data_IF_733832178225
#
_entry.id   IF_733832178225
#
_cell.length_a   1.000
_cell.length_b   1.000
_cell.length_c   1.000
_cell.angle_alpha   90.00
_cell.angle_beta   90.00
_cell.angle_gamma   90.00
#
_symmetry.space_group_name_H-M   'P 1'
#
loop_
_entity.id
_entity.type
_entity.pdbx_description
1 polymer ?
#
# COMPACT_ATOMS: atom_id res chain seq x y z
N UNK A 1 -3.78 -27.00 -3.31
CA UNK A 1 -2.39 -27.20 -3.41
C UNK A 1 -3.00 -28.79 -4.83
N UNK A 2 -2.19 -28.19 -5.90
CA UNK A 2 -2.66 -29.44 -6.63
C UNK A 2 -0.99 -30.09 -7.60
N UNK A 3 -1.10 -31.17 -7.12
CA UNK A 3 0.09 -32.30 -7.95
C UNK A 3 -0.29 -32.83 -8.71
N UNK A 4 0.40 -32.26 -10.04
CA UNK A 4 0.21 -32.73 -11.59
C UNK A 4 0.98 -33.69 -11.68
N UNK A 5 0.71 -34.84 -12.31
CA UNK A 5 1.39 -36.26 -12.58
C UNK A 5 1.63 -36.30 -13.92
N UNK A 6 2.68 -36.64 -14.11
CA UNK A 6 3.46 -37.25 -15.28
C UNK A 6 2.11 -37.64 -16.07
N UNK A 7 2.39 -37.89 -17.32
CA UNK A 7 1.27 -38.75 -18.68
C UNK A 7 1.10 -40.08 -18.10
N UNK A 8 0.40 -40.55 -18.22
CA UNK A 8 -0.50 -42.09 -17.65
C UNK A 8 -0.34 -42.55 -16.36
N UNK A 9 -0.42 -41.67 -16.01
CA UNK A 9 0.63 -41.84 -14.10
C UNK A 9 -1.15 -42.44 -13.32
N UNK A 10 -1.21 -43.89 -13.21
CA UNK A 10 -2.48 -43.86 -12.32
C UNK A 10 -2.19 -45.58 -11.64
N UNK A 11 -3.36 -45.99 -11.38
CA UNK A 11 -3.34 -46.80 -10.01
C UNK A 11 -2.14 -48.05 -10.57
N UNK A 12 -1.96 -48.57 -11.85
CA UNK A 12 -0.98 -49.58 -12.11
C UNK A 12 0.19 -49.49 -11.84
N UNK A 13 0.62 -47.93 -12.01
CA UNK A 13 1.65 -47.23 -11.93
C UNK A 13 2.70 -47.53 -10.22
N UNK A 14 3.58 -48.37 -9.56
CA UNK A 14 3.95 -48.18 -8.47
C UNK A 14 4.33 -46.90 -7.85
N UNK A 15 4.68 -45.79 -8.88
CA UNK A 15 4.95 -44.46 -8.10
C UNK A 15 4.36 -43.66 -7.90
N UNK A 16 2.71 -44.22 -8.59
CA UNK A 16 1.24 -43.32 -7.81
C UNK A 16 0.80 -43.65 -6.86
N UNK A 17 1.16 -45.42 -6.70
CA UNK A 17 0.99 -45.75 -4.83
C UNK A 17 1.64 -44.61 -3.97
N UNK A 18 2.89 -44.95 -4.62
CA UNK A 18 4.05 -43.94 -3.82
C UNK A 18 3.97 -42.88 -3.26
N UNK A 19 3.35 -42.03 -4.52
CA UNK A 19 2.52 -40.20 -4.54
C UNK A 19 1.60 -40.66 -3.21
N UNK A 20 0.99 -40.75 -3.22
CA UNK A 20 -0.58 -41.09 -2.57
C UNK A 20 -0.58 -41.51 -1.60
N UNK A 21 0.34 -42.54 -0.94
CA UNK A 21 0.91 -43.19 0.63
C UNK A 21 1.72 -41.55 1.07
N UNK A 22 2.60 -41.11 0.31
CA UNK A 22 3.61 -39.97 0.77
C UNK A 22 2.73 -38.65 1.54
N UNK A 23 1.74 -38.59 0.26
CA UNK A 23 0.87 -37.46 0.65
C UNK A 23 -0.26 -37.74 2.20
N UNK A 24 -0.94 -38.80 2.11
CA UNK A 24 -1.82 -39.72 2.98
C UNK A 24 -0.58 -39.43 4.50
N UNK A 25 0.32 -39.24 4.59
CA UNK A 25 0.88 -39.09 5.16
C UNK A 25 1.00 -38.03 6.47
N UNK A 26 0.98 -37.00 5.44
CA UNK A 26 0.71 -35.18 5.81
C UNK A 26 -0.56 -35.01 6.58
N UNK A 27 0.36 -34.56 7.99
CA UNK A 27 -1.13 -34.11 9.01
C UNK A 27 -1.79 -33.15 8.31
N UNK A 28 -3.42 -33.20 8.58
CA UNK A 28 -4.43 -31.90 8.25
C UNK A 28 -4.40 -31.94 6.60
N UNK A 29 -4.82 -32.90 5.79
CA UNK A 29 -4.72 -32.78 4.56
C UNK A 29 -5.31 -33.97 4.13
N UNK A 30 -6.19 -33.71 3.61
CA UNK A 30 -7.47 -34.41 2.64
C UNK A 30 -6.87 -34.51 1.18
N UNK A 31 -6.55 -35.85 0.02
CA UNK A 31 -6.19 -35.76 -1.45
C UNK A 31 -7.73 -36.34 -1.60
N UNK A 32 -7.79 -35.82 -2.88
CA UNK A 32 -8.94 -36.17 -3.88
C UNK A 32 -8.06 -36.17 -5.18
N UNK A 33 -8.23 -37.15 -6.09
CA UNK A 33 -7.38 -37.50 -7.40
C UNK A 33 -8.73 -37.12 -8.43
N UNK A 34 -8.08 -36.76 -9.53
CA UNK A 34 -9.19 -36.05 -10.48
C UNK A 34 -8.61 -37.12 -11.76
N UNK A 35 -8.82 -37.67 -12.96
CA UNK A 35 -8.22 -37.88 -13.89
C UNK A 35 -9.41 -37.85 -15.05
N UNK A 36 -8.53 -37.36 -15.88
CA UNK A 36 -8.98 -37.19 -17.33
C UNK A 36 -8.61 -38.02 -17.83
N UNK A 37 -9.02 -38.77 -19.41
CA UNK A 37 -8.87 -39.72 -20.02
C UNK A 37 -9.28 -38.82 -21.16
N UNK A 38 -7.95 -38.48 -22.08
CA UNK A 38 -8.03 -38.25 -23.34
C UNK A 38 -7.49 -39.38 -24.43
N UNK A 39 -7.42 -38.79 -25.83
CA UNK A 39 -7.41 -40.05 -26.66
C UNK A 39 -6.20 -40.16 -26.74
N UNK A 40 -5.07 -40.15 -26.52
CA UNK A 40 -3.77 -40.00 -26.52
C UNK A 40 -2.92 -40.41 -25.06
N UNK A 41 -3.69 -40.03 -24.22
CA UNK A 41 -2.92 -39.81 -22.80
C UNK A 41 -3.85 -39.55 -21.67
N UNK A 42 -3.58 -40.04 -20.64
CA UNK A 42 -4.36 -39.99 -19.31
C UNK A 42 -3.38 -38.54 -18.60
N UNK A 43 -4.46 -37.92 -18.30
CA UNK A 43 -3.42 -36.70 -16.79
C UNK A 43 -4.25 -37.11 -16.08
N UNK A 44 -3.32 -37.27 -15.01
CA UNK A 44 -3.57 -37.21 -13.36
C UNK A 44 -3.08 -35.76 -12.31
N UNK A 45 -4.25 -35.79 -11.48
CA UNK A 45 -4.14 -34.59 -10.54
C UNK A 45 -4.28 -34.80 -9.31
N UNK A 46 -3.24 -34.57 -8.48
CA UNK A 46 -4.36 -35.03 -7.26
C UNK A 46 -4.69 -33.28 -6.26
N UNK A 47 -5.48 -33.43 -5.94
CA UNK A 47 -5.91 -31.92 -5.09
C UNK A 47 -5.81 -32.66 -3.50
N UNK A 48 -4.73 -31.55 -3.04
CA UNK A 48 -5.04 -31.30 -1.39
C UNK A 48 -5.53 -30.41 -0.99
N UNK A 49 -6.14 -30.58 -0.12
CA UNK A 49 -7.21 -29.94 0.62
C UNK A 49 -6.91 -30.25 1.92
N UNK A 50 -6.58 -28.69 2.65
CA UNK A 50 -6.30 -28.65 4.40
C UNK A 50 -5.11 -27.63 4.07
N UNK A 51 -4.50 -28.08 5.43
CA UNK A 51 -3.54 -26.67 5.78
C UNK A 51 -2.26 -27.34 5.04
N UNK A 52 -2.31 -26.78 3.26
CA UNK A 52 -1.40 -27.31 2.19
C UNK A 52 -0.06 -26.02 2.43
N UNK A 53 -0.31 -24.78 3.63
CA UNK A 53 0.77 -24.11 3.57
C UNK A 53 1.87 -24.31 4.33
N UNK A 54 1.87 -25.32 5.29
CA UNK A 54 3.03 -25.67 5.44
C UNK A 54 3.50 -27.05 5.38
N UNK A 55 3.31 -27.89 3.75
CA UNK A 55 4.04 -28.86 3.23
C UNK A 55 4.80 -28.40 2.31
N UNK A 56 6.04 -28.46 2.28
CA UNK A 56 7.57 -28.32 0.77
C UNK A 56 6.88 -28.47 -0.70
N UNK A 57 6.65 -27.40 -1.15
CA UNK A 57 6.43 -27.37 -2.44
C UNK A 57 7.66 -28.56 -3.43
N UNK A 58 9.14 -28.46 -2.60
CA UNK A 58 10.29 -28.77 -3.75
C UNK A 58 10.46 -30.41 -3.37
N UNK A 59 9.70 -31.09 -1.96
CA UNK A 59 9.87 -31.99 -1.51
C UNK A 59 8.88 -32.46 -2.49
N UNK A 60 7.81 -32.26 -2.36
CA UNK A 60 6.48 -33.07 -3.67
C UNK A 60 6.79 -33.09 -4.72
N UNK A 61 7.30 -32.27 -5.33
CA UNK A 61 8.00 -32.33 -6.81
C UNK A 61 9.64 -33.01 -7.60
N UNK A 62 9.79 -33.21 -6.16
CA UNK A 62 11.01 -34.31 -6.19
C UNK A 62 10.64 -35.67 -5.58
N UNK A 63 9.30 -36.23 -5.85
CA UNK A 63 8.42 -37.47 -5.76
C UNK A 63 8.49 -38.14 -7.66
N UNK A 64 9.08 -39.46 -7.56
CA UNK A 64 8.68 -39.94 -9.15
C UNK A 64 7.42 -39.59 -9.39
N UNK A 65 7.77 -39.57 -10.92
CA UNK A 65 6.21 -39.47 -10.97
C UNK A 65 5.20 -37.71 -11.23
N UNK A 66 5.84 -37.26 -10.18
CA UNK A 66 5.51 -36.10 -10.32
C UNK A 66 5.95 -35.19 -11.17
N UNK A 67 5.22 -34.24 -12.48
CA UNK A 67 4.91 -33.40 -13.28
C UNK A 67 5.61 -31.92 -12.57
N UNK A 68 4.62 -31.83 -11.78
CA UNK A 68 4.83 -30.39 -11.48
C UNK A 68 4.03 -29.90 -10.13
N UNK A 69 3.92 -29.21 -9.19
CA UNK A 69 3.27 -28.96 -8.21
C UNK A 69 2.30 -27.39 -8.17
N UNK A 70 1.59 -27.04 -8.42
CA UNK A 70 0.55 -26.00 -8.41
C UNK A 70 0.06 -25.59 -7.26
N UNK A 71 0.44 -24.75 -6.29
CA UNK A 71 0.08 -24.10 -4.83
C UNK A 71 -1.20 -22.82 -5.52
N UNK A 72 -2.53 -23.72 -5.35
CA UNK A 72 -3.35 -22.82 -5.77
C UNK A 72 -4.02 -21.77 -4.35
N UNK A 73 -3.31 -21.69 -3.32
CA UNK A 73 -3.16 -20.62 -2.67
C UNK A 73 -2.01 -19.15 -2.96
N UNK A 74 -2.63 -18.41 -3.93
CA UNK A 74 -1.85 -17.55 -4.32
C UNK A 74 -1.53 -16.54 -3.42
N UNK A 75 -0.07 -16.38 -3.22
CA UNK A 75 0.06 -15.08 -1.86
C UNK A 75 -0.82 -14.14 -2.06
N UNK A 76 -1.37 -13.48 -1.26
CA UNK A 76 -2.04 -12.46 -1.07
C UNK A 76 -3.60 -12.79 -1.31
N UNK A 77 -4.07 -13.37 -0.89
CA UNK A 77 -5.72 -14.27 -1.17
C UNK A 77 -6.47 -13.23 -1.25
N UNK A 78 -6.55 -11.85 -0.64
CA UNK A 78 -7.72 -10.96 -0.94
C UNK A 78 -7.22 -10.21 -1.50
N UNK A 79 -6.14 -9.42 -1.26
CA UNK A 79 -5.43 -8.65 -2.35
C UNK A 79 -5.03 -8.41 -3.51
N UNK A 80 -4.32 -9.97 -3.94
CA UNK A 80 -3.68 -10.18 -4.45
C UNK A 80 -4.43 -10.45 -5.99
N UNK A 81 -3.76 -9.61 -7.39
CA UNK A 81 -4.16 -10.04 -8.28
C UNK A 81 -3.99 -11.50 -8.95
N UNK A 82 -4.82 -11.94 -9.04
CA UNK A 82 -5.49 -13.46 -9.51
C UNK A 82 -5.64 -13.66 -11.04
N UNK A 83 -5.21 -14.47 -11.47
CA UNK A 83 -5.23 -14.97 -12.95
C UNK A 83 -7.10 -14.57 -13.62
N UNK A 84 -7.48 -13.83 -14.06
CA UNK A 84 -8.71 -13.96 -14.63
C UNK A 84 -9.92 -12.85 -14.06
N UNK A 85 -8.45 -12.43 -12.99
CA UNK A 85 -9.69 -11.30 -11.86
C UNK A 85 -9.96 -10.29 -12.10
N UNK A 86 -11.17 -9.96 -12.08
CA UNK A 86 -12.38 -9.39 -12.22
C UNK A 86 -12.92 -7.88 -11.04
N UNK A 87 -12.20 -8.23 -9.86
CA UNK A 87 -12.66 -7.51 -9.02
C UNK A 87 -11.48 -6.00 -8.93
N UNK A 88 -12.44 -4.64 -8.54
CA UNK A 88 -11.90 -3.38 -9.19
C UNK A 88 -10.44 -3.17 -8.32
N UNK A 89 -9.52 -2.44 -8.71
CA UNK A 89 -7.76 -1.91 -8.59
C UNK A 89 -8.09 -1.24 -7.63
N UNK A 90 -9.30 -1.18 -6.39
CA UNK A 90 -9.65 0.16 -5.88
C UNK A 90 -10.78 0.43 -5.43
N UNK A 91 -10.70 1.84 -4.73
CA UNK A 91 -12.14 1.90 -3.79
C UNK A 91 -12.41 3.24 -3.94
N UNK A 92 -13.69 3.90 -3.23
CA UNK A 92 -14.21 5.59 -3.21
C UNK A 92 -14.91 5.56 -1.81
N UNK A 93 -13.89 6.14 -1.24
CA UNK A 93 -14.16 7.13 -0.24
C UNK A 93 -14.34 8.74 0.07
N UNK A 94 -15.31 8.91 0.87
CA UNK A 94 -16.10 10.25 1.21
C UNK A 94 -16.15 11.13 -0.30
N UNK A 95 -16.39 10.66 -1.08
CA UNK A 95 -16.64 11.16 -2.50
C UNK A 95 -15.23 11.41 -3.57
N UNK A 96 -14.13 10.52 -2.83
CA UNK A 96 -12.49 10.25 -3.03
C UNK A 96 -12.10 8.89 -4.21
N UNK A 97 -12.02 9.24 -5.22
CA UNK A 97 -11.68 7.61 -5.89
C UNK A 97 -10.55 7.02 -5.36
N UNK A 98 -9.76 6.20 -5.11
CA UNK A 98 -9.25 5.48 -4.67
C UNK A 98 -8.77 4.47 -5.76
N UNK A 99 -7.71 4.73 -6.92
CA UNK A 99 -7.93 3.29 -7.69
C UNK A 99 -6.13 3.32 -8.50
N UNK A 100 -5.87 2.40 -9.19
CA UNK A 100 -5.01 2.41 -9.62
C UNK A 100 -4.97 3.31 -11.28
N UNK A 101 -5.63 3.52 -11.65
CA UNK A 101 -6.04 4.89 -12.38
C UNK A 101 -5.95 5.99 -12.48
N UNK A 102 -6.13 6.67 -11.45
CA UNK A 102 -6.01 8.36 -11.09
C UNK A 102 -4.98 8.62 -9.76
N UNK A 103 -4.61 9.65 -9.43
CA UNK A 103 -3.94 10.37 -8.83
C UNK A 103 -4.42 10.94 -8.03
N UNK A 104 -3.99 10.64 -6.46
CA UNK A 104 -4.64 11.92 -5.50
C UNK A 104 -3.11 12.79 -4.71
N UNK A 105 -3.11 13.88 -4.58
CA UNK A 105 -2.06 14.84 -3.93
C UNK A 105 -2.58 14.61 -2.62
N UNK A 106 -1.56 14.31 -1.27
CA UNK A 106 -2.22 14.54 0.00
C UNK A 106 -0.79 15.51 0.58
N UNK A 107 -0.60 16.65 0.45
CA UNK A 107 0.03 17.74 1.12
C UNK A 107 -0.74 18.11 1.93
N UNK A 108 0.46 18.13 3.03
CA UNK A 108 0.37 18.47 4.21
C UNK A 108 0.85 18.91 5.43
N UNK A 109 0.72 19.31 6.78
CA UNK A 109 1.64 19.82 7.94
C UNK A 109 1.99 17.66 8.05
N UNK A 110 3.24 17.29 8.45
CA UNK A 110 3.67 16.40 9.07
C UNK A 110 3.32 16.12 10.65
N UNK A 111 2.75 16.86 11.17
CA UNK A 111 1.98 16.93 12.41
C UNK A 111 1.07 17.89 12.48
N UNK A 112 -0.02 18.05 13.29
CA UNK A 112 -0.92 19.23 13.57
C UNK A 112 -0.21 20.24 14.60
N UNK A 113 -0.04 21.31 14.18
CA UNK A 113 0.77 22.44 14.97
C UNK A 113 -0.39 23.30 16.06
N UNK A 114 -0.49 24.38 15.34
CA UNK A 114 -1.45 25.04 15.88
C UNK A 114 -2.74 25.40 14.80
N UNK A 115 -3.94 26.08 15.27
CA UNK A 115 -5.01 26.54 14.29
C UNK A 115 -4.44 27.40 13.17
N UNK A 116 -3.48 28.35 13.12
CA UNK A 116 -3.55 29.15 12.97
C UNK A 116 -2.74 28.51 11.01
N UNK A 117 -1.69 27.69 11.55
CA UNK A 117 -0.87 27.35 10.51
C UNK A 117 -1.86 26.10 9.89
N UNK A 118 -2.81 25.03 10.61
CA UNK A 118 -3.94 24.00 10.05
C UNK A 118 -4.77 25.07 8.55
N UNK A 119 -5.00 26.13 9.02
CA UNK A 119 -5.68 26.92 8.45
C UNK A 119 -5.39 27.26 7.31
N UNK A 120 -4.25 27.95 7.80
CA UNK A 120 -3.23 28.59 5.99
C UNK A 120 -2.87 27.17 5.01
N UNK A 121 -2.79 25.95 5.46
CA UNK A 121 -2.55 25.09 5.05
C UNK A 121 -4.02 24.20 4.28
N UNK A 122 -4.92 24.38 5.03
CA UNK A 122 -6.66 24.02 4.39
C UNK A 122 -6.85 24.89 3.38
N UNK A 123 -6.74 26.21 3.63
CA UNK A 123 -6.71 27.54 2.41
C UNK A 123 -6.41 27.53 1.19
N UNK A 124 -4.39 27.27 1.19
CA UNK A 124 -4.14 26.83 0.04
C UNK A 124 -4.46 25.70 -0.65
N UNK A 125 -4.48 24.90 0.26
CA UNK A 125 -5.07 23.58 -0.47
C UNK A 125 -6.55 23.72 -1.28
N UNK A 126 -7.71 24.46 -0.64
CA UNK A 126 -9.04 24.86 -1.63
C UNK A 126 -8.76 25.66 -2.51
N UNK A 127 -7.79 26.65 -2.33
CA UNK A 127 -7.37 27.71 -3.39
C UNK A 127 -6.71 26.92 -4.75
N UNK A 128 -6.10 25.93 -4.51
CA UNK A 128 -5.48 25.01 -5.70
C UNK A 128 -6.53 23.80 -5.79
N UNK A 129 -7.51 23.63 -5.78
CA UNK A 129 -8.58 22.67 -6.04
C UNK A 129 -8.29 20.93 -4.92
N UNK A 130 -7.24 21.24 -4.23
CA UNK A 130 -7.35 20.19 -3.60
C UNK A 130 -8.20 19.58 -2.21
N UNK A 131 -8.47 18.16 -2.04
CA UNK A 131 -9.67 18.14 -1.45
C UNK A 131 -9.24 17.26 -0.46
N UNK A 132 -7.64 16.67 -0.73
CA UNK A 132 -7.22 15.55 0.41
C UNK A 132 -5.79 16.38 0.91
N UNK A 133 -5.93 16.05 1.93
CA UNK A 133 -4.75 16.37 2.61
C UNK A 133 -3.96 15.14 3.28
N UNK A 134 -2.74 15.35 4.07
CA UNK A 134 -2.25 15.22 5.60
C UNK A 134 -2.34 16.11 6.93
N UNK A 135 -2.41 15.05 7.69
CA UNK A 135 -2.45 15.86 9.12
C UNK A 135 -1.71 15.18 10.27
N UNK A 136 -1.12 14.54 11.31
CA UNK A 136 -0.54 13.48 12.39
C UNK A 136 -1.32 14.51 13.76
N UNK A 137 -2.20 14.04 14.21
CA UNK A 137 -2.23 14.24 15.50
C UNK A 137 -2.01 13.42 16.65
N UNK A 138 -1.19 12.11 15.85
CA UNK A 138 -0.69 11.44 16.82
C UNK A 138 0.83 11.10 15.94
N UNK A 139 2.32 11.01 17.11
CA UNK A 139 3.31 11.07 16.27
C UNK A 139 3.89 10.00 16.87
N UNK A 140 4.14 8.81 16.32
CA UNK A 140 5.62 7.74 16.78
C UNK A 140 6.99 8.62 17.15
N UNK A 141 7.97 9.06 17.85
CA UNK A 141 8.96 9.59 18.15
C UNK A 141 10.07 8.40 19.02
N UNK A 142 11.51 8.59 17.84
CA UNK A 142 11.90 7.29 18.30
C UNK A 142 12.56 8.13 19.66
N UNK A 143 12.57 9.34 20.08
CA UNK A 143 13.23 10.23 21.26
C UNK A 143 11.76 10.45 21.79
N UNK A 144 12.09 10.25 23.03
CA UNK A 144 10.30 10.12 23.84
C UNK A 144 10.48 11.34 24.69
N UNK A 145 11.22 12.58 24.54
CA UNK A 145 11.20 13.66 24.54
C UNK A 145 10.97 14.66 23.90
N UNK A 146 10.43 14.25 22.31
CA UNK A 146 10.27 14.72 21.44
C UNK A 146 8.97 14.70 20.99
N UNK A 147 8.10 16.19 20.71
CA UNK A 147 6.34 16.15 20.60
C UNK A 147 5.99 14.87 19.95
N UNK A 148 4.98 14.59 20.72
CA UNK A 148 4.64 13.52 20.39
C UNK A 148 2.77 13.48 19.91
N UNK A 149 2.52 14.61 19.19
CA UNK A 149 1.45 15.04 18.93
C UNK A 149 0.04 15.44 19.95
N UNK A 150 -0.83 16.44 19.23
CA UNK A 150 -2.08 16.93 20.36
C UNK A 150 -2.69 15.84 20.74
N UNK A 151 -3.13 14.75 19.62
CA UNK A 151 -4.08 13.64 20.28
C UNK A 151 -5.15 13.89 19.84
N UNK A 152 -5.66 13.45 20.64
CA UNK A 152 -7.63 13.52 20.32
C UNK A 152 -7.86 14.79 20.53
N UNK A 153 -7.29 15.84 21.34
CA UNK A 153 -7.49 17.43 21.77
C UNK A 153 -7.15 18.34 20.36
N UNK A 154 -6.84 17.72 19.75
CA UNK A 154 -7.40 18.45 18.30
C UNK A 154 -8.00 17.93 17.27
N UNK A 155 -8.35 17.01 17.19
CA UNK A 155 -9.39 16.35 16.36
C UNK A 155 -10.62 16.79 16.08
N UNK A 156 -11.61 17.89 16.90
CA UNK A 156 -12.50 18.21 16.91
C UNK A 156 -12.14 19.37 16.14
N UNK A 157 -11.29 20.25 16.26
CA UNK A 157 -11.04 21.85 15.68
C UNK A 157 -10.52 20.67 14.18
N UNK A 158 -9.58 20.60 13.74
CA UNK A 158 -8.75 20.16 12.78
C UNK A 158 -10.62 19.49 12.05
N UNK A 159 -11.02 18.86 12.19
CA UNK A 159 -12.13 17.98 11.14
C UNK A 159 -12.64 19.02 10.94
N UNK A 160 -13.19 20.24 11.78
CA UNK A 160 -14.61 21.09 11.63
C UNK A 160 -13.73 22.36 10.49
N UNK A 161 -12.10 22.62 10.24
CA UNK A 161 -11.67 23.56 9.62
C UNK A 161 -11.45 22.72 8.36
N UNK A 162 -10.98 21.29 8.14
CA UNK A 162 -10.86 20.53 7.45
C UNK A 162 -12.21 20.76 6.38
N UNK A 163 -13.49 20.25 6.85
CA UNK A 163 -14.85 20.48 6.47
C UNK A 163 -15.44 21.58 6.08
N UNK A 164 -14.60 22.79 6.71
CA UNK A 164 -15.28 24.25 6.36
C UNK A 164 -14.64 24.62 5.05
N UNK A 165 -13.17 24.24 4.92
CA UNK A 165 -12.63 24.38 3.76
C UNK A 165 -12.67 23.34 2.62
N UNK A 166 -13.56 22.38 2.60
CA UNK A 166 -14.02 21.30 1.68
C UNK A 166 -12.91 20.11 1.45
N UNK A 167 -12.54 19.80 2.60
CA UNK A 167 -11.26 18.58 2.47
C UNK A 167 -12.01 17.30 2.65
N UNK A 168 -11.96 16.75 1.80
CA UNK A 168 -12.60 15.49 2.15
C UNK A 168 -12.23 13.77 2.43
N UNK A 169 -10.64 14.40 2.88
CA UNK A 169 -9.93 12.98 3.11
C UNK A 169 -8.87 13.58 3.68
N UNK A 170 -8.55 13.42 5.03
CA UNK A 170 -6.93 13.42 6.10
C UNK A 170 -6.41 11.76 6.04
N UNK A 171 -5.68 11.99 5.66
CA UNK A 171 -4.53 10.79 6.39
C UNK A 171 -4.05 11.18 7.60
N UNK A 172 -4.67 10.38 8.33
CA UNK A 172 -3.84 10.74 9.61
C UNK A 172 -3.15 8.92 9.60
N UNK A 173 -1.95 9.48 10.92
CA UNK A 173 -1.47 8.27 11.46
C UNK A 173 -2.01 7.81 13.15
N UNK A 174 -2.13 6.69 12.96
CA UNK A 174 -2.54 5.85 14.55
C UNK A 174 -1.42 4.97 14.89
N UNK A 175 -1.43 4.53 15.87
CA UNK A 175 -0.41 3.90 16.46
C UNK A 175 -0.72 3.09 18.11
N UNK A 176 -1.99 3.70 17.98
CA UNK A 176 -2.54 2.36 19.25
C UNK A 176 -3.94 2.19 18.81
N UNK A 177 -4.51 1.24 19.35
CA UNK A 177 -6.07 0.94 18.69
C UNK A 177 -7.08 2.06 19.39
N UNK A 178 -6.82 2.71 20.75
CA UNK A 178 -7.75 3.50 21.06
C UNK A 178 -7.81 5.27 19.88
N UNK A 179 -6.55 5.35 19.87
CA UNK A 179 -6.70 6.63 18.47
C UNK A 179 -7.80 6.38 17.13
N UNK A 180 -8.04 4.83 16.83
CA UNK A 180 -9.24 4.59 16.14
C UNK A 180 -10.63 4.82 16.80
N UNK A 181 -10.65 5.05 17.99
CA UNK A 181 -11.80 4.96 18.77
C UNK A 181 -12.03 6.40 18.67
N UNK A 182 -10.82 7.36 19.28
CA UNK A 182 -11.15 8.78 19.15
C UNK A 182 -11.60 9.64 18.28
N UNK A 183 -10.79 8.76 16.76
CA UNK A 183 -10.98 9.81 15.66
C UNK A 183 -12.57 9.13 15.16
N UNK A 184 -12.81 8.24 15.25
CA UNK A 184 -14.21 7.75 15.14
C UNK A 184 -15.07 8.88 16.23
N UNK A 185 -15.43 8.55 17.36
CA UNK A 185 -15.74 9.68 18.32
C UNK A 185 -15.83 11.16 17.90
N UNK A 186 -14.66 12.08 17.19
CA UNK A 186 -14.25 13.05 16.79
C UNK A 186 -15.59 13.23 15.82
N UNK A 187 -15.42 12.54 14.19
CA UNK A 187 -16.19 12.34 13.55
C UNK A 187 -17.24 12.13 13.52
N UNK A 188 -17.89 11.46 14.59
CA UNK A 188 -19.22 11.62 14.75
C UNK A 188 -19.58 12.79 15.55
N UNK A 189 -19.17 13.42 16.26
CA UNK A 189 -19.11 14.59 17.51
C UNK A 189 -19.23 15.94 16.19
N UNK A 190 -18.69 16.15 14.76
CA UNK A 190 -18.24 17.09 14.08
C UNK A 190 -19.39 16.90 12.76
N UNK A 191 -19.86 15.93 12.78
CA UNK A 191 -21.09 15.71 11.54
C UNK A 191 -20.69 14.63 10.62
N UNK A 192 -18.79 14.58 10.64
CA UNK A 192 -18.16 14.46 9.50
C UNK A 192 -18.33 15.03 8.25
N UNK A 193 -18.43 16.26 8.05
CA UNK A 193 -17.96 17.26 7.03
C UNK A 193 -16.76 16.67 6.30
N UNK A 194 -15.56 15.91 7.44
CA UNK A 194 -14.82 15.20 6.37
C UNK A 194 -14.66 14.13 6.44
N UNK A 195 -13.65 12.83 6.08
CA UNK A 195 -13.39 11.69 5.98
C UNK A 195 -11.96 11.52 6.81
N UNK A 196 -11.77 10.49 7.25
CA UNK A 196 -10.03 10.07 8.16
C UNK A 196 -9.62 8.60 6.93
N UNK A 197 -8.44 8.88 6.24
CA UNK A 197 -7.90 7.50 5.73
C UNK A 197 -6.80 7.32 7.12
N UNK A 198 -6.87 6.15 8.12
CA UNK A 198 -6.35 6.08 9.06
C UNK A 198 -4.79 5.54 8.08
N UNK A 199 -3.80 6.18 8.95
CA UNK A 199 -2.65 6.02 8.48
C UNK A 199 -1.24 4.81 9.71
N UNK A 200 -1.00 3.53 8.56
CA UNK A 200 -0.49 2.73 9.69
C UNK A 200 1.23 3.06 9.28
N UNK A 201 2.14 3.89 10.32
CA UNK A 201 3.16 4.20 10.05
C UNK A 201 4.20 3.31 9.83
N UNK A 202 5.30 3.35 9.20
CA UNK A 202 6.29 2.39 9.15
C UNK A 202 6.89 1.46 10.28
N UNK A 203 6.65 2.58 11.70
CA UNK A 203 7.16 1.52 13.16
C UNK A 203 5.98 0.47 13.04
N UNK A 204 4.83 0.52 12.23
CA UNK A 204 4.08 0.04 13.04
C UNK A 204 3.52 -1.27 12.58
N UNK A 205 3.79 -1.39 11.37
CA UNK A 205 3.36 -2.56 10.06
C UNK A 205 3.99 -3.76 10.22
N UNK A 206 4.55 -4.04 11.17
CA UNK A 206 4.66 -5.38 12.00
C UNK A 206 3.71 -5.74 13.21
N UNK A 207 3.25 -4.17 13.39
CA UNK A 207 2.00 -4.78 14.98
C UNK A 207 0.82 -5.52 14.37
N UNK A 208 0.88 -6.88 14.53
CA UNK A 208 0.12 -7.83 13.25
C UNK A 208 -1.46 -7.36 14.49
N UNK A 209 -1.61 -7.25 15.82
CA UNK A 209 -2.27 -7.04 16.41
C UNK A 209 -3.53 -5.98 16.29
N UNK A 210 -2.55 -4.23 15.97
CA UNK A 210 -2.96 -2.81 15.60
C UNK A 210 -3.50 -3.65 14.18
N UNK A 211 -3.00 -3.99 13.34
CA UNK A 211 -3.49 -4.58 11.99
C UNK A 211 -4.37 -5.44 11.97
N UNK A 212 -4.87 -5.90 12.76
CA UNK A 212 -6.22 -7.21 12.99
C UNK A 212 -7.17 -5.74 13.33
N UNK A 213 -6.76 -5.42 14.59
CA UNK A 213 -8.01 -4.30 14.94
C UNK A 213 -8.87 -3.36 14.39
N UNK A 214 -7.52 -3.06 13.00
CA UNK A 214 -7.94 -1.71 12.42
C UNK A 214 -8.24 -2.46 10.84
N UNK A 215 -8.11 -3.46 10.84
CA UNK A 215 -8.81 -4.76 9.60
C UNK A 215 -10.34 -5.03 9.98
N UNK A 216 -10.60 -4.40 10.94
CA UNK A 216 -11.91 -4.95 11.75
C UNK A 216 -13.51 -4.06 11.26
N UNK A 217 -12.54 -2.74 11.23
CA UNK A 217 -13.48 -1.47 11.03
C UNK A 217 -13.04 -1.52 9.10
N UNK A 218 -14.13 -1.20 9.04
CA UNK A 218 -14.53 -1.10 7.50
C UNK A 218 -15.20 0.25 7.14
N UNK A 219 -14.88 0.84 7.88
CA UNK A 219 -15.75 2.48 7.42
C UNK A 219 -14.33 3.47 6.89
N UNK A 220 -13.12 3.49 7.62
CA UNK A 220 -12.31 4.28 6.90
C UNK A 220 -11.23 3.32 6.44
N UNK A 221 -10.52 3.90 4.87
CA UNK A 221 -10.06 3.58 4.27
C UNK A 221 -8.47 3.36 5.09
N UNK A 222 -7.22 2.57 4.91
CA UNK A 222 -6.17 2.78 5.08
C UNK A 222 -4.88 2.99 4.41
N UNK A 223 -3.69 4.15 4.92
CA UNK A 223 -2.44 3.88 4.10
C UNK A 223 -1.82 3.21 4.91
N UNK A 224 -1.26 1.99 4.58
CA UNK A 224 -0.22 1.16 5.31
C UNK A 224 1.18 1.30 4.12
N UNK A 225 1.73 2.31 5.07
CA UNK A 225 3.41 2.70 5.14
C UNK A 225 4.24 0.98 5.12
N UNK A 226 5.19 1.03 3.64
CA UNK A 226 6.31 0.15 4.26
C UNK A 226 6.92 0.08 5.42
N UNK A 227 7.72 -0.97 5.92
CA UNK A 227 8.58 -1.21 6.79
C UNK A 227 9.83 -0.44 6.64
N UNK A 228 10.99 -0.31 7.70
CA UNK A 228 11.80 -0.13 7.80
C UNK A 228 12.42 -1.34 7.94
N UNK A 229 13.70 -1.52 6.76
CA UNK A 229 14.50 -2.74 6.72
C UNK A 229 13.55 -4.25 6.14
N UNK A 230 12.64 -4.08 6.13
CA UNK A 230 11.96 -5.34 5.79
C UNK A 230 11.91 -5.15 4.12
N UNK A 231 11.47 -6.29 3.76
CA UNK A 231 11.00 -7.03 2.03
C UNK A 231 9.92 -6.28 1.71
N UNK A 232 9.86 -6.10 0.62
CA UNK A 232 8.10 -5.81 0.25
C UNK A 232 7.27 -7.08 0.46
N UNK A 233 7.72 -8.22 0.55
CA UNK A 233 6.49 -9.74 0.49
C UNK A 233 6.40 -9.47 1.87
N UNK A 234 7.04 -9.05 2.97
CA UNK A 234 6.66 -9.26 4.09
C UNK A 234 5.80 -7.81 4.51
N UNK A 235 5.73 -6.73 3.82
CA UNK A 235 4.78 -5.26 3.84
C UNK A 235 3.69 -5.60 3.15
N UNK A 236 3.50 -6.47 2.42
CA UNK A 236 2.37 -6.85 1.63
C UNK A 236 1.78 -7.67 2.51
N UNK A 237 2.35 -8.76 2.95
CA UNK A 237 1.54 -9.46 4.05
C UNK A 237 0.96 -9.04 5.00
N UNK A 238 1.54 -7.91 5.57
CA UNK A 238 1.10 -6.55 6.70
C UNK A 238 -0.22 -6.19 6.20
N UNK A 239 -0.39 -5.94 4.78
CA UNK A 239 -1.63 -5.75 4.12
C UNK A 239 -2.73 -6.29 4.23
N UNK A 240 -1.98 -7.88 3.81
CA UNK A 240 -3.39 -9.03 3.93
C UNK A 240 -3.59 -9.05 5.51
N UNK A 241 -3.40 -8.91 6.89
CA UNK A 241 -3.71 -8.87 7.43
C UNK A 241 -4.94 -7.99 7.76
N UNK A 242 -4.72 -7.19 6.93
CA UNK A 242 -6.26 -6.21 7.53
C UNK A 242 -7.09 -6.37 6.60
N UNK A 243 -6.91 -7.07 5.39
CA UNK A 243 -7.63 -6.99 4.34
C UNK A 243 -8.41 -8.58 4.60
N UNK A 244 -7.82 -9.45 5.54
CA UNK A 244 -8.43 -10.56 5.95
C UNK A 244 -9.60 -10.47 6.78
N UNK A 245 -9.13 -9.24 7.48
CA UNK A 245 -10.22 -8.94 9.03
C UNK A 245 -11.31 -8.31 8.42
N UNK A 246 -11.23 -7.99 7.65
CA UNK A 246 -12.35 -7.32 6.29
C UNK A 246 -12.53 -6.14 5.53
N UNK A 247 -11.14 -4.66 5.97
CA UNK A 247 -10.94 -4.17 5.63
C UNK A 247 -10.13 -4.15 3.96
N UNK A 248 -10.38 -4.17 2.94
CA UNK A 248 -10.16 -4.15 1.87
C UNK A 248 -9.57 -2.49 1.17
N UNK A 249 -10.19 -1.56 1.82
CA UNK A 249 -9.84 0.06 1.03
C UNK A 249 -8.48 -0.02 1.76
N UNK A 250 -7.56 -0.61 0.99
CA UNK A 250 -6.29 -0.11 1.33
C UNK A 250 -5.13 0.51 0.43
N UNK A 251 -4.59 1.46 0.71
CA UNK A 251 -3.65 2.37 -0.44
C UNK A 251 -2.18 2.05 0.94
N UNK A 252 -1.40 0.85 -0.56
CA UNK A 252 0.03 0.87 -0.39
C UNK A 252 0.72 1.83 -0.10
N UNK A 253 1.89 2.48 0.86
CA UNK A 253 2.75 3.33 1.08
C UNK A 253 4.55 3.05 0.43
N UNK A 254 4.47 3.24 -0.31
CA UNK A 254 6.55 3.18 -0.52
C UNK A 254 6.98 4.39 0.27
N UNK A 255 7.55 4.85 1.15
CA UNK A 255 8.55 5.68 1.56
C UNK A 255 9.92 5.99 1.65
N UNK A 256 10.80 4.62 0.93
CA UNK A 256 12.30 4.87 1.24
C UNK A 256 12.18 3.58 2.45
N UNK A 257 13.70 2.74 1.75
CA UNK A 257 13.90 2.04 2.84
C UNK A 257 15.04 2.45 3.46
N UNK A 258 14.97 2.12 4.83
CA UNK A 258 16.14 2.66 5.77
C UNK A 258 17.69 2.07 5.60
N UNK A 259 18.86 2.43 4.77
CA UNK A 259 19.84 1.37 4.90
C UNK A 259 21.24 2.28 4.46
N UNK A 260 22.07 1.61 5.03
CA UNK A 260 23.35 2.75 4.43
C UNK A 260 23.69 2.45 3.15
N UNK A 261 23.04 2.33 2.80
CA UNK A 261 23.06 3.00 0.88
C UNK A 261 21.90 3.84 0.76
N UNK A 262 21.48 4.55 1.53
CA UNK A 262 20.43 5.92 1.53
C UNK A 262 21.07 6.87 1.29
N UNK A 263 22.37 7.36 2.19
CA UNK A 263 22.96 8.58 1.92
C UNK A 263 23.23 9.27 0.64
N UNK A 264 23.24 10.29 -0.03
CA UNK A 264 22.73 11.66 1.12
C UNK A 264 20.88 11.42 1.82
N UNK A 265 20.12 10.83 0.81
CA UNK A 265 18.46 11.01 1.57
C UNK A 265 18.92 10.01 2.49
N UNK A 266 17.38 10.49 3.50
CA UNK A 266 17.13 9.81 4.71
C UNK A 266 17.14 8.57 4.48
N UNK A 267 16.35 8.00 3.49
CA UNK A 267 15.91 6.69 3.00
C UNK A 267 16.40 6.37 1.48
N UNK A 268 16.89 5.38 1.46
CA UNK A 268 16.91 4.63 -0.05
C UNK A 268 15.54 4.64 -0.79
N UNK A 269 15.53 5.41 -1.97
CA UNK A 269 14.22 5.59 -2.91
C UNK A 269 13.68 4.21 -3.47
N UNK A 270 12.32 3.67 -2.64
CA UNK A 270 11.91 2.60 -3.43
C UNK A 270 10.98 2.58 -4.46
N UNK A 271 10.83 3.57 -5.09
CA UNK A 271 9.70 3.86 -6.49
C UNK A 271 9.50 3.15 -7.17
N UNK A 272 10.77 2.71 -7.92
CA UNK A 272 11.03 1.27 -8.76
C UNK A 272 9.87 0.27 -8.44
N UNK A 273 9.59 -0.07 -7.04
CA UNK A 273 8.34 -1.06 -6.75
C UNK A 273 7.16 -0.41 -6.90
N UNK A 274 6.77 0.94 -7.24
CA UNK A 274 5.04 0.99 -7.54
C UNK A 274 5.06 0.11 -8.97
N UNK A 275 5.42 -0.23 -9.65
CA UNK A 275 4.79 -1.11 -10.90
C UNK A 275 4.88 -2.78 -10.18
N UNK A 276 5.64 -3.19 -9.26
CA UNK A 276 5.61 -4.61 -8.77
C UNK A 276 4.34 -4.66 -7.63
N UNK A 277 4.00 -3.35 -6.79
CA UNK A 277 3.34 -4.02 -6.12
C UNK A 277 1.28 -3.74 -7.01
N UNK A 278 1.64 -3.19 -8.44
CA UNK A 278 0.42 -2.92 -9.08
C UNK A 278 0.64 -4.47 -9.89
N UNK A 279 1.19 -4.91 -10.24
CA UNK A 279 1.40 -6.69 -10.73
C UNK A 279 0.80 -7.17 -9.38
N UNK A 280 1.79 -7.48 -8.47
CA UNK A 280 1.05 -8.50 -7.39
C UNK A 280 -0.19 -8.19 -6.57
N UNK A 281 -0.68 -6.83 -6.43
CA UNK A 281 -1.82 -6.60 -6.03
C UNK A 281 -2.31 -5.57 -6.79
N UNK A 282 -4.15 -5.48 -6.42
CA UNK A 282 -4.81 -4.67 -6.71
C UNK A 282 -5.13 -3.40 -5.75
N UNK A 283 -4.00 -3.36 -5.03
CA UNK A 283 -3.87 -1.92 -4.24
C UNK A 283 -3.39 -0.86 -5.34
N UNK A 284 -4.06 0.33 -4.91
CA UNK A 284 -3.70 1.72 -5.10
C UNK A 284 -2.43 2.40 -4.25
N UNK A 285 -0.70 2.69 -5.24
CA UNK A 285 0.02 3.10 -4.77
C UNK A 285 0.56 4.38 -4.47
N UNK A 286 0.62 4.68 -3.33
CA UNK A 286 1.39 5.74 -2.47
C UNK A 286 2.63 6.00 -2.71
N UNK A 287 3.30 7.13 -2.57
CA UNK A 287 4.60 7.22 -2.88
C UNK A 287 4.60 8.38 -1.85
N UNK A 288 5.86 8.63 -0.99
CA UNK A 288 5.85 9.52 0.26
C UNK A 288 7.41 9.88 -0.12
N UNK A 289 7.62 11.20 -0.82
CA UNK A 289 8.98 11.33 -1.36
C UNK A 289 9.64 12.27 0.26
N UNK A 290 8.92 13.24 0.88
CA UNK A 290 9.28 13.60 1.96
C UNK A 290 10.18 13.00 2.91
N UNK A 291 9.27 11.61 3.18
CA UNK A 291 10.37 10.84 3.78
C UNK A 291 11.12 9.66 3.58
N UNK A 292 10.84 9.95 2.58
CA UNK A 292 12.52 9.29 1.22
C UNK A 292 13.35 9.94 1.31
N UNK A 293 13.39 11.27 0.83
CA UNK A 293 14.47 12.32 1.13
C UNK A 293 14.93 13.17 2.27
N UNK A 294 14.13 13.53 2.59
CA UNK A 294 14.39 14.11 4.28
C UNK A 294 14.68 15.63 4.18
N UNK A 295 15.00 15.83 3.12
CA UNK A 295 15.40 17.56 2.87
C UNK A 295 15.02 18.15 1.65
N UNK A 296 15.50 19.71 1.72
CA UNK A 296 15.28 20.38 0.91
C UNK A 296 16.25 20.62 -0.23
N UNK A 297 17.45 19.99 -0.32
CA UNK A 297 18.31 20.24 -1.10
C UNK A 297 18.06 20.19 -2.23
N UNK A 298 18.91 21.00 -3.57
CA UNK A 298 18.55 21.41 -4.87
C UNK A 298 19.29 20.85 -5.62
N UNK A 299 19.32 20.72 -6.79
CA UNK A 299 20.29 19.69 -7.66
C UNK A 299 20.74 21.15 -8.66
N UNK A 300 21.33 21.07 -9.33
CA UNK A 300 22.18 21.90 -10.23
C UNK A 300 21.53 22.41 -11.58
N UNK A 301 20.31 21.77 -11.84
CA UNK A 301 19.18 21.78 -12.27
C UNK A 301 18.24 23.03 -11.86
N UNK A 302 17.87 23.71 -10.56
CA UNK A 302 16.86 23.89 -9.85
C UNK A 302 16.44 24.09 -9.36
N UNK A 303 16.03 22.28 -9.72
CA UNK A 303 14.71 21.77 -8.89
C UNK A 303 15.14 21.09 -7.91
N UNK A 304 14.21 21.24 -6.73
CA UNK A 304 14.87 20.10 -5.25
C UNK A 304 14.71 18.50 -5.74
N UNK A 305 15.58 17.75 -5.17
CA UNK A 305 15.46 16.35 -5.23
C UNK A 305 14.47 15.84 -4.85
N UNK A 306 13.57 16.34 -3.66
CA UNK A 306 12.03 15.80 -3.56
C UNK A 306 10.81 16.34 -4.85
N UNK A 307 11.39 16.69 -5.70
CA UNK A 307 10.03 17.00 -6.71
C UNK A 307 11.16 15.85 -7.95
N UNK A 308 12.33 15.89 -7.98
CA UNK A 308 13.15 15.05 -8.64
C UNK A 308 12.60 13.11 -8.43
N UNK A 309 12.72 12.92 -7.15
CA UNK A 309 12.14 11.47 -6.88
C UNK A 309 10.40 11.86 -6.64
N UNK A 310 9.49 12.52 -6.59
CA UNK A 310 8.16 12.65 -6.92
C UNK A 310 8.04 12.53 -8.30
N UNK A 311 8.53 13.10 -9.07
CA UNK A 311 8.62 12.64 -10.57
C UNK A 311 8.92 11.00 -11.01
N UNK A 312 9.95 10.44 -10.59
CA UNK A 312 10.13 9.25 -10.46
C UNK A 312 8.92 8.60 -10.27
N UNK A 313 8.42 8.40 -8.97
CA UNK A 313 6.95 7.42 -8.76
C UNK A 313 5.97 7.67 -9.10
N UNK A 314 5.77 8.91 -9.92
CA UNK A 314 4.45 9.30 -10.68
C UNK A 314 4.56 8.74 -12.22
N UNK A 315 5.91 8.75 -12.68
CA UNK A 315 6.03 8.19 -14.01
C UNK A 315 6.17 6.56 -14.01
N UNK A 316 6.32 5.76 -12.84
CA UNK A 316 6.53 4.55 -12.52
C UNK A 316 5.29 4.28 -12.33
N UNK A 317 4.33 4.90 -12.18
CA UNK A 317 2.54 4.39 -12.04
C UNK A 317 1.70 5.07 -10.30
N UNK A 318 2.33 5.70 -9.70
CA UNK A 318 2.00 6.16 -8.40
C UNK A 318 0.28 6.45 -8.47
N UNK A 319 -0.30 6.06 -7.61
CA UNK A 319 -1.95 6.52 -7.71
C UNK A 319 -2.21 7.53 -6.13
N UNK A 320 -1.16 8.04 -5.32
CA UNK A 320 -1.22 8.78 -4.36
C UNK A 320 0.04 9.40 -4.01
N UNK A 321 0.18 10.92 -3.79
CA UNK A 321 1.63 11.14 -3.67
C UNK A 321 1.09 11.53 -1.57
N UNK A 322 1.57 11.69 -1.12
CA UNK A 322 1.94 12.10 0.43
C UNK A 322 3.13 12.94 0.48
N UNK A 323 2.78 14.21 1.11
CA UNK A 323 4.09 15.15 0.74
C UNK A 323 3.51 16.21 1.93
N UNK A 324 5.09 16.25 2.64
CA UNK A 324 5.13 17.71 3.56
C UNK A 324 4.97 18.84 3.55
N UNK A 325 4.11 19.49 3.48
CA UNK A 325 4.31 21.09 3.33
C UNK A 325 4.23 21.62 4.49
N UNK A 326 4.42 23.10 4.72
CA UNK A 326 4.40 23.71 6.04
C UNK A 326 4.40 25.65 6.08
N UNK A 327 3.24 25.67 6.66
CA UNK A 327 3.33 27.64 6.14
C UNK A 327 4.88 28.19 6.79
N UNK A 328 5.18 27.93 7.84
CA UNK A 328 6.87 28.00 8.46
C UNK A 328 7.61 26.91 8.73
N UNK A 329 7.88 26.47 7.55
CA UNK A 329 8.81 25.04 7.88
C UNK A 329 9.84 25.43 9.11
N UNK A 330 10.66 26.21 9.29
CA UNK A 330 11.48 26.95 10.91
C UNK A 330 10.68 26.76 11.77
N UNK A 331 9.38 26.80 11.99
CA UNK A 331 8.46 26.29 12.97
C UNK A 331 7.50 25.00 13.18
N UNK A 332 8.07 24.14 12.20
CA UNK A 332 7.55 22.98 12.54
C UNK A 332 7.67 22.04 13.58
N UNK A 333 6.90 21.39 14.57
CA UNK A 333 6.86 20.57 15.79
C UNK A 333 7.66 19.56 14.87
N UNK A 334 7.15 19.30 13.69
CA UNK A 334 7.67 17.94 13.31
C UNK A 334 7.80 18.11 12.07
N UNK A 335 9.47 17.32 11.58
CA UNK A 335 10.10 17.09 10.20
C UNK A 335 10.32 18.46 9.44
N UNK A 336 10.47 19.49 9.94
CA UNK A 336 10.57 20.93 9.08
C UNK A 336 11.48 21.09 8.24
N UNK A 337 12.31 20.18 8.18
CA UNK A 337 13.73 20.63 7.47
C UNK A 337 13.22 19.78 5.75
N UNK A 338 12.64 18.94 6.16
CA UNK A 338 11.86 18.14 4.63
C UNK A 338 10.76 19.03 4.18
N UNK A 339 9.66 20.05 4.62
CA UNK A 339 8.67 20.52 4.71
C UNK A 339 8.68 21.47 3.21
N UNK A 340 7.49 21.21 2.36
CA UNK A 340 7.95 22.65 1.12
C UNK A 340 7.01 23.71 1.53
N UNK A 341 7.12 24.97 1.50
CA UNK A 341 6.78 25.91 1.23
C UNK A 341 5.35 26.00 1.24
N UNK A 342 3.97 26.42 1.50
CA UNK A 342 2.69 26.87 1.36
C UNK A 342 2.63 27.65 -0.54
N UNK A 343 3.95 29.03 -0.75
CA UNK A 343 3.84 29.12 -2.22
C UNK A 343 4.77 28.05 -3.18
N UNK A 344 5.20 26.86 -2.66
CA UNK A 344 5.55 26.15 -3.70
C UNK A 344 4.08 24.75 -4.24
N UNK A 345 3.12 24.74 -3.34
CA UNK A 345 2.31 24.01 -3.81
C UNK A 345 1.46 24.30 -5.20
N UNK A 346 1.43 25.48 -5.86
CA UNK A 346 1.03 25.43 -7.38
C UNK A 346 2.22 24.88 -8.22
N UNK A 347 3.69 25.16 -7.96
CA UNK A 347 4.29 24.44 -8.97
C UNK A 347 4.66 23.22 -8.59
N UNK A 348 4.66 22.31 -7.15
CA UNK A 348 5.27 21.50 -7.04
C UNK A 348 3.71 20.39 -7.84
N UNK A 349 1.89 20.82 -7.78
CA UNK A 349 1.02 20.15 -8.30
C UNK A 349 1.27 20.02 -9.68
N UNK A 350 1.69 21.64 -10.66
CA UNK A 350 1.92 21.28 -12.28
C UNK A 350 3.13 20.55 -12.34
N UNK A 351 4.26 20.50 -11.56
CA UNK A 351 5.33 19.80 -11.73
C UNK A 351 4.52 17.98 -11.76
N UNK A 352 4.13 17.68 -10.85
CA UNK A 352 3.08 16.45 -10.94
C UNK A 352 2.23 15.92 -11.96
N UNK A 353 1.67 17.12 -12.45
CA UNK A 353 1.06 17.31 -13.57
C UNK A 353 1.51 16.64 -14.95
N UNK A 354 3.06 17.32 -15.18
CA UNK A 354 3.94 17.06 -16.13
C UNK A 354 4.41 15.44 -16.29
N UNK A 355 4.65 15.10 -14.95
CA UNK A 355 4.70 13.61 -14.76
C UNK A 355 4.11 12.47 -14.89
N UNK A 356 2.73 12.94 -14.94
CA UNK A 356 1.73 11.95 -14.81
C UNK A 356 1.01 12.37 -16.34
N UNK A 357 1.49 13.24 -17.10
CA UNK A 357 0.80 13.17 -18.47
C UNK A 357 2.16 12.35 -19.05
N UNK A 358 3.23 12.55 -18.73
CA UNK A 358 4.27 11.53 -19.76
C UNK A 358 4.04 10.31 -18.93
N UNK A 359 3.67 9.69 -17.80
CA UNK A 359 3.00 8.15 -17.69
C UNK A 359 2.10 7.86 -18.52
N UNK A 360 0.83 8.93 -18.63
CA UNK A 360 -0.33 8.44 -19.74
C UNK A 360 0.24 8.20 -21.21
N UNK A 361 1.34 9.29 -21.30
CA UNK A 361 1.88 8.86 -23.03
C UNK A 361 2.54 7.28 -23.37
N UNK A 362 3.23 7.23 -22.12
CA UNK A 362 3.80 5.87 -21.98
C UNK A 362 3.34 4.79 -22.22
N UNK A 363 1.65 5.23 -21.19
CA UNK A 363 0.96 3.92 -21.29
C UNK A 363 0.17 3.23 -23.02
N UNK A 364 -0.23 4.39 -23.30
CA UNK A 364 -0.28 4.65 -25.02
C UNK A 364 0.06 4.36 -25.98
N UNK A 365 1.46 4.48 -25.40
CA UNK A 365 2.65 4.05 -26.56
C UNK A 365 2.76 2.25 -26.35
N UNK A 366 2.82 2.06 -25.20
CA UNK A 366 2.84 0.58 -24.88
C UNK A 366 1.73 -0.30 -25.59
N UNK A 367 0.53 0.30 -25.41
CA UNK A 367 -0.59 -0.51 -25.86
C UNK A 367 -0.96 0.00 -27.53
N UNK A 368 -0.50 0.36 -28.09
CA UNK A 368 0.11 1.32 -29.70
C UNK A 368 0.57 -0.53 -30.15
N UNK A 369 1.36 -0.54 -29.21
CA UNK A 369 2.89 -1.35 -29.70
C UNK A 369 2.12 -2.64 -29.51
N UNK A 370 1.56 -3.46 -28.53
CA UNK A 370 1.13 -4.76 -28.29
C UNK A 370 -0.29 -4.75 -29.35
N UNK A 371 -0.88 -4.16 -29.47
CA UNK A 371 -1.91 -3.86 -30.64
C UNK A 371 -1.61 -4.37 -31.44
N UNK A 372 -0.44 -4.29 -32.09
CA UNK A 372 0.31 -4.19 -33.26
C UNK A 372 1.11 -5.81 -33.78
N UNK A 373 1.17 -6.24 -32.31
CA UNK A 373 1.51 -8.00 -32.39
C UNK A 373 0.83 -8.90 -32.14
N UNK A 374 -0.59 -8.44 -32.17
CA UNK A 374 -2.11 -9.17 -32.28
C UNK A 374 -2.51 -9.25 -33.04
#
# INVERSE_FOLDING_TARGET
MIVILKPDMGEKVPEYRQILEFLAHKPNIKTRVHQEIGTQQTLTEIYLIGDTASLDKAEIESLPGVERVVRISEEYRVLGRHRDDRRPTGFEYNGVKFSQDNLNVFAGLCAVDNPEHVEMMLKALRDNGQVCTRMGAYKPRTNPYSFQGHGKDCLPWVFELAGRYGIKVIAMEITHDSHLVEIQEALHKTGRPTGVMLQIGTRNIQNFELLKIVGRQRELPVLLKRGFGITLEESLNAAEYLASEGNRNIVFGLRGMKTNMADPHRNFVDFAHVPVVKRLTRMPVCIDPSHSVGTRDMAPDGMLDISHVTAQGVIAGANMILVDFHPVPSKALVDGPQALLLEELPYFLEDVGIAREAYEKRRALTRRFLEKRN
#
